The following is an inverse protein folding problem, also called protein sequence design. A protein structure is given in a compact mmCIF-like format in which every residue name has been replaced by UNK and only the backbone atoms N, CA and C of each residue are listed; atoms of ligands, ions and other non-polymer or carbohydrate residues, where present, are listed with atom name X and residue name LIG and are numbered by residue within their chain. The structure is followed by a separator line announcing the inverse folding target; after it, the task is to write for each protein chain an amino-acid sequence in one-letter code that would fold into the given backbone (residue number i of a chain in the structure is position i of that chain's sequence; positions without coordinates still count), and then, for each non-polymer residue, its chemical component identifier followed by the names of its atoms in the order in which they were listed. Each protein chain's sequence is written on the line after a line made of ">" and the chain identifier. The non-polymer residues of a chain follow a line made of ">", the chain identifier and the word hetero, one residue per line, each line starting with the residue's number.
data_IF_244052016750
#
_entry.id   IF_244052016750
#
_cell.length_a   1.000
_cell.length_b   1.000
_cell.length_c   1.000
_cell.angle_alpha   90.00
_cell.angle_beta   90.00
_cell.angle_gamma   90.00
#
_symmetry.space_group_name_H-M   'P 1'
#
loop_
_entity.id
_entity.type
_entity.pdbx_description
1 polymer ?
#
# COMPACT_ATOMS: atom_id res chain seq x y z
N UNK A 1 -2.53 13.17 23.29
CA UNK A 1 -3.06 14.16 22.38
C UNK A 1 -4.28 14.18 21.63
N UNK A 2 -5.11 15.27 20.81
CA UNK A 2 -5.65 15.49 19.98
C UNK A 2 -5.15 15.37 18.72
N UNK A 3 -5.51 14.26 17.68
CA UNK A 3 -4.78 14.50 16.36
C UNK A 3 -5.70 14.85 15.35
N UNK A 4 -5.15 15.57 14.90
CA UNK A 4 -6.73 15.43 13.22
C UNK A 4 -5.84 14.32 11.95
N UNK A 5 -6.25 13.95 11.46
CA UNK A 5 -6.02 12.96 10.66
C UNK A 5 -6.70 13.62 8.77
N UNK A 6 -5.80 14.10 8.07
CA UNK A 6 -6.20 14.78 6.74
C UNK A 6 -6.17 13.47 5.86
N UNK A 7 -6.95 13.16 5.35
CA UNK A 7 -7.27 12.40 4.00
C UNK A 7 -7.36 13.44 2.77
N UNK A 8 -6.01 13.44 2.16
CA UNK A 8 -5.82 14.19 1.30
C UNK A 8 -6.65 14.20 0.05
N UNK A 9 -7.18 12.51 -0.08
CA UNK A 9 -8.21 12.53 -1.48
C UNK A 9 -9.72 11.91 -0.43
N UNK A 10 -10.12 11.15 -1.31
CA UNK A 10 -11.65 10.83 -0.87
C UNK A 10 -11.86 9.82 0.26
N UNK A 11 -12.42 10.22 1.53
CA UNK A 11 -13.43 8.75 2.59
C UNK A 11 -13.61 7.95 1.68
N UNK A 12 -13.83 7.70 1.11
CA UNK A 12 -14.37 6.57 -0.10
C UNK A 12 -14.14 5.38 -0.10
N UNK A 13 -13.47 4.92 -1.32
CA UNK A 13 -12.41 3.67 -1.28
C UNK A 13 -10.62 3.81 -1.45
N UNK A 14 -9.95 3.25 -1.32
CA UNK A 14 -8.52 3.17 -1.58
C UNK A 14 -7.60 2.80 0.15
N UNK A 15 -6.65 2.68 -0.86
CA UNK A 15 -5.40 2.14 0.40
C UNK A 15 -5.06 3.50 1.15
N UNK A 16 -5.15 4.68 0.75
CA UNK A 16 -4.61 5.71 2.17
C UNK A 16 -6.18 5.92 3.12
N UNK A 17 -7.52 5.81 2.70
CA UNK A 17 -8.33 5.62 3.73
C UNK A 17 -8.38 4.51 4.55
N UNK A 18 -7.80 3.28 4.31
CA UNK A 18 -7.48 2.08 4.72
C UNK A 18 -6.28 2.07 6.19
N UNK A 19 -5.43 3.03 5.40
CA UNK A 19 -3.94 2.85 6.24
C UNK A 19 -4.89 3.77 7.60
N UNK A 20 -4.98 5.09 6.86
CA UNK A 20 -5.48 5.96 8.31
C UNK A 20 -6.67 5.26 9.26
N UNK A 21 -7.52 4.50 8.90
CA UNK A 21 -8.68 3.45 9.24
C UNK A 21 -7.73 2.65 10.08
N UNK A 22 -7.00 1.83 10.19
CA UNK A 22 -6.27 1.13 10.51
C UNK A 22 -5.40 1.80 11.94
N UNK A 23 -4.72 2.96 11.41
CA UNK A 23 -3.79 3.37 12.55
C UNK A 23 -4.36 4.76 13.06
N UNK A 24 -5.70 5.45 12.87
CA UNK A 24 -6.51 5.95 13.77
C UNK A 24 -7.37 4.68 14.82
N UNK A 25 -7.79 3.79 14.39
CA UNK A 25 -8.01 2.56 15.58
C UNK A 25 -7.07 2.21 16.50
N UNK A 26 -5.79 1.89 16.39
CA UNK A 26 -5.14 1.80 17.31
C UNK A 26 -4.84 2.84 18.14
N UNK A 27 -4.19 4.09 17.58
CA UNK A 27 -4.37 5.39 18.48
C UNK A 27 -5.48 5.86 19.42
N UNK A 28 -6.13 5.70 18.77
CA UNK A 28 -7.52 5.27 19.74
C UNK A 28 -7.73 4.84 20.84
N UNK A 29 -6.95 3.12 20.86
CA UNK A 29 -6.77 2.19 22.04
C UNK A 29 -5.68 2.62 22.77
N UNK A 30 -4.89 3.02 22.38
CA UNK A 30 -3.67 4.26 23.38
C UNK A 30 -3.85 5.41 24.13
N UNK A 31 -5.43 5.41 24.08
CA UNK A 31 -5.95 6.85 24.78
C UNK A 31 -6.49 8.51 24.46
N UNK A 32 -5.55 8.35 22.99
CA UNK A 32 -5.67 9.34 22.58
C UNK A 32 -6.74 10.02 21.67
N UNK A 33 -7.23 11.08 21.46
CA UNK A 33 -8.27 11.44 20.41
C UNK A 33 -7.78 12.00 19.00
N UNK A 34 -8.28 10.93 17.87
CA UNK A 34 -8.53 11.60 16.74
C UNK A 34 -9.58 12.01 15.71
N UNK A 35 -9.94 12.87 15.31
CA UNK A 35 -10.58 13.25 14.39
C UNK A 35 -10.09 12.70 12.94
N UNK A 36 -10.80 12.65 11.85
CA UNK A 36 -10.59 12.66 10.39
C UNK A 36 -11.24 13.46 9.37
N UNK A 37 -10.94 14.13 8.35
CA UNK A 37 -11.31 15.06 7.97
C UNK A 37 -10.43 14.69 6.16
N UNK A 38 -11.92 14.96 5.56
CA UNK A 38 -11.64 14.48 4.19
C UNK A 38 -12.37 15.28 3.40
N UNK A 39 -12.46 15.69 1.70
CA UNK A 39 -13.12 16.32 1.07
C UNK A 39 -14.30 15.17 0.27
N UNK A 40 -14.93 15.31 0.47
CA UNK A 40 -16.45 13.83 -0.12
C UNK A 40 -17.42 14.72 -1.26
N UNK A 41 -17.62 13.96 -2.22
CA UNK A 41 -18.58 14.58 -2.72
C UNK A 41 -19.72 14.31 -2.36
N UNK A 42 -20.80 15.06 -2.62
CA UNK A 42 -22.30 14.29 -2.06
C UNK A 42 -22.65 13.10 -2.57
N UNK A 43 -23.02 12.17 -1.91
CA UNK A 43 -23.91 11.06 -2.67
C UNK A 43 -22.23 9.72 -2.70
N UNK A 44 -21.24 10.43 -2.64
CA UNK A 44 -20.05 9.31 -2.29
C UNK A 44 -20.12 8.31 -1.27
N UNK A 45 -19.86 7.32 -1.13
CA UNK A 45 -19.88 6.20 -0.41
C UNK A 45 -19.13 6.45 0.68
N UNK A 46 -18.74 6.29 1.78
CA UNK A 46 -18.42 6.55 2.80
C UNK A 46 -17.44 5.30 3.07
N UNK A 47 -15.65 5.29 3.09
CA UNK A 47 -15.36 4.40 4.21
C UNK A 47 -15.97 4.19 5.42
N UNK A 48 -16.11 2.81 5.95
CA UNK A 48 -16.28 3.02 7.98
C UNK A 48 -14.94 3.73 8.62
N UNK A 49 -16.04 4.54 9.60
CA UNK A 49 -15.27 5.32 10.65
C UNK A 49 -15.12 4.58 12.18
N UNK A 50 -13.38 4.57 12.37
CA UNK A 50 -13.33 3.75 13.37
C UNK A 50 -13.92 4.25 14.93
N UNK A 51 -14.29 3.24 15.74
CA UNK A 51 -15.33 3.50 16.94
C UNK A 51 -14.59 4.47 17.80
N UNK A 52 -14.97 5.45 17.91
CA UNK A 52 -13.90 6.85 18.45
C UNK A 52 -14.13 7.64 17.95
N UNK A 53 -13.45 7.65 16.69
CA UNK A 53 -13.48 8.94 15.96
C UNK A 53 -14.55 9.58 15.44
N UNK A 54 -14.44 10.95 14.93
CA UNK A 54 -15.22 11.58 14.35
C UNK A 54 -14.12 12.05 13.15
N UNK A 55 -16.18 11.92 12.09
CA UNK A 55 -15.28 11.89 10.57
C UNK A 55 -15.74 13.34 10.18
N UNK A 56 -15.22 14.28 9.38
CA UNK A 56 -15.64 15.89 9.14
C UNK A 56 -15.35 15.32 7.83
N UNK A 57 -16.62 15.64 7.18
CA UNK A 57 -16.86 15.58 5.50
C UNK A 57 -16.94 17.01 5.31
N UNK A 58 -16.09 17.39 4.36
CA UNK A 58 -16.43 18.77 3.56
C UNK A 58 -16.53 18.49 2.39
N UNK A 59 -17.43 19.34 1.34
CA UNK A 59 -17.85 19.15 -0.09
C UNK A 59 -16.97 19.81 -0.41
N UNK A 60 -16.34 19.00 -1.98
CA UNK A 60 -15.71 19.60 -2.92
C UNK A 60 -15.86 20.94 -3.16
N UNK A 61 -15.30 22.21 -3.83
CA UNK A 61 -16.30 23.48 -4.11
C UNK A 61 -16.21 23.91 -5.88
N UNK A 62 -16.68 22.86 -6.23
CA UNK A 62 -17.03 22.96 -7.49
C UNK A 62 -17.07 24.21 -8.00
N UNK A 63 -16.37 24.85 -9.67
CA UNK A 63 -15.60 24.14 -10.48
C UNK A 63 -13.99 24.29 -10.14
N UNK A 64 -13.72 24.62 -9.26
CA UNK A 64 -12.25 25.00 -8.63
C UNK A 64 -11.48 23.44 -8.32
N UNK A 65 -12.42 22.77 -7.46
CA UNK A 65 -12.00 21.21 -7.42
C UNK A 65 -11.67 20.50 -8.62
N UNK A 66 -11.96 20.91 -9.89
CA UNK A 66 -11.77 20.22 -11.40
C UNK A 66 -10.01 20.35 -11.64
N UNK A 67 -9.86 21.58 -11.17
CA UNK A 67 -8.61 21.99 -11.64
C UNK A 67 -7.75 21.67 -10.13
N UNK A 68 -8.12 22.06 -9.34
CA UNK A 68 -7.20 21.95 -8.02
C UNK A 68 -8.16 21.06 -7.19
N UNK A 69 -7.07 19.90 -7.16
CA UNK A 69 -7.55 18.58 -6.32
C UNK A 69 -7.78 19.03 -5.34
N UNK A 70 -8.75 18.04 -4.97
CA UNK A 70 -9.77 18.04 -3.48
C UNK A 70 -10.07 19.48 -3.01
N UNK A 71 -9.73 20.65 -3.47
CA UNK A 71 -10.48 21.99 -3.08
C UNK A 71 -11.83 22.37 -2.18
N UNK A 72 -11.72 22.62 -1.21
CA UNK A 72 -13.02 22.50 -0.65
C UNK A 72 -12.54 24.08 0.04
N UNK A 73 -13.74 24.90 0.53
CA UNK A 73 -13.98 25.75 1.12
C UNK A 73 -14.40 25.25 2.60
N UNK A 74 -15.18 24.77 2.31
CA UNK A 74 -15.66 23.79 4.16
C UNK A 74 -14.66 23.49 4.83
N UNK A 75 -13.86 22.97 3.81
CA UNK A 75 -12.58 22.50 4.72
C UNK A 75 -11.45 23.56 5.19
N UNK A 76 -11.41 24.67 4.79
CA UNK A 76 -10.52 26.08 5.30
C UNK A 76 -11.78 26.10 6.46
N UNK A 77 -12.77 26.56 5.56
CA UNK A 77 -13.38 27.40 7.30
C UNK A 77 -13.49 26.22 8.20
N UNK A 78 -13.22 25.10 8.28
CA UNK A 78 -13.57 24.05 9.46
C UNK A 78 -12.50 24.02 9.77
N UNK A 79 -11.01 24.35 9.31
CA UNK A 79 -9.76 24.39 10.08
C UNK A 79 -9.37 25.67 10.69
N UNK A 80 -10.16 26.94 9.80
CA UNK A 80 -10.07 27.90 10.19
C UNK A 80 -10.64 27.97 11.96
N UNK A 81 -11.58 27.28 11.65
CA UNK A 81 -12.14 27.39 12.89
C UNK A 81 -11.97 26.54 14.64
N UNK A 82 -11.21 25.50 14.14
CA UNK A 82 -10.47 24.30 15.13
C UNK A 82 -9.13 24.47 14.71
N UNK A 83 -8.33 24.93 14.13
CA UNK A 83 -7.09 24.41 14.13
C UNK A 83 -6.32 24.26 15.31
N UNK A 84 -6.34 24.97 16.13
CA UNK A 84 -6.20 25.33 17.53
C UNK A 84 -6.09 24.19 18.57
N UNK A 85 -7.75 24.09 18.36
CA UNK A 85 -7.60 21.97 18.93
C UNK A 85 -6.44 21.30 19.03
N UNK A 86 -5.80 20.97 18.37
CA UNK A 86 -5.03 19.92 17.48
C UNK A 86 -4.04 20.10 18.07
N UNK A 87 -3.11 18.78 18.85
CA UNK A 87 -1.67 18.58 18.83
C UNK A 87 -1.05 18.89 17.66
N UNK A 88 -2.05 17.76 16.84
CA UNK A 88 -1.17 17.06 15.60
C UNK A 88 -1.90 16.83 14.75
N UNK A 89 -1.61 17.86 13.39
CA UNK A 89 -2.06 17.32 12.52
C UNK A 89 -1.64 16.81 11.20
N UNK A 90 -1.99 15.38 10.97
CA UNK A 90 -1.05 14.56 10.18
C UNK A 90 -1.85 14.60 8.94
N UNK A 91 -1.26 14.95 7.70
CA UNK A 91 -2.09 15.25 6.24
C UNK A 91 -1.04 13.77 5.52
N UNK A 92 -1.84 13.22 5.02
CA UNK A 92 -1.80 11.99 4.48
C UNK A 92 -2.20 11.96 2.50
N UNK A 93 -0.81 12.39 1.86
CA UNK A 93 -1.03 12.37 0.87
C UNK A 93 0.14 14.05 0.27
N UNK A 94 0.46 14.34 -0.54
CA UNK A 94 0.85 15.66 -1.34
C UNK A 94 -0.41 15.96 -2.71
N UNK A 95 0.03 17.48 -3.26
CA UNK A 95 -0.30 17.73 -4.63
C UNK A 95 -1.98 18.04 -4.09
N UNK A 96 -2.75 17.97 -3.20
CA UNK A 96 -3.83 18.06 -2.93
C UNK A 96 -4.14 19.48 -2.01
N UNK A 97 -5.30 20.32 -2.23
CA UNK A 97 -6.16 21.00 -0.97
C UNK A 97 -5.06 20.52 0.36
N UNK A 98 -6.09 19.97 0.75
CA UNK A 98 -5.97 19.13 2.17
C UNK A 98 -4.75 19.20 2.53
N UNK A 99 -3.19 19.10 2.16
CA UNK A 99 -2.11 18.86 2.19
C UNK A 99 -1.59 20.47 2.20
N UNK A 100 -2.24 21.61 1.37
CA UNK A 100 -1.71 22.76 1.87
C UNK A 100 -2.59 23.98 2.92
N UNK A 101 -3.97 23.68 2.95
CA UNK A 101 -4.41 24.14 3.83
C UNK A 101 -4.35 24.38 5.37
N UNK A 102 -4.05 23.77 6.28
CA UNK A 102 -2.97 23.79 7.28
C UNK A 102 -1.73 24.53 7.29
N UNK A 103 -1.16 24.95 6.37
CA UNK A 103 -0.10 25.44 6.30
C UNK A 103 -0.28 27.10 6.19
N UNK A 104 -1.68 27.12 5.43
CA UNK A 104 -2.09 28.31 5.04
C UNK A 104 -2.19 29.50 6.35
N UNK A 105 -3.15 28.47 7.65
CA UNK A 105 -2.90 29.15 8.59
C UNK A 105 -2.14 29.05 9.77
N UNK A 106 -2.11 30.27 10.99
CA UNK A 106 -1.74 30.39 11.94
C UNK A 106 -2.14 28.99 12.86
N UNK A 107 -1.24 28.53 13.50
CA UNK A 107 -1.38 27.25 14.77
C UNK A 107 -0.28 27.17 15.21
N UNK A 108 -0.20 26.16 16.27
CA UNK A 108 0.94 25.91 17.23
C UNK A 108 0.71 24.28 17.47
N UNK A 109 0.08 23.28 16.31
CA UNK A 109 -0.31 22.31 16.12
C UNK A 109 1.64 21.52 15.53
N UNK A 110 1.97 20.27 15.69
CA UNK A 110 2.73 19.71 15.19
C UNK A 110 2.42 19.13 13.83
N UNK A 111 2.64 19.78 12.47
CA UNK A 111 2.20 19.95 11.28
C UNK A 111 2.95 18.36 10.58
N UNK A 112 2.64 17.32 10.46
CA UNK A 112 2.64 16.26 9.30
C UNK A 112 2.24 15.64 7.97
N UNK A 113 3.39 15.38 7.69
CA UNK A 113 2.93 14.68 5.94
C UNK A 113 3.70 13.52 5.39
N UNK A 114 2.36 12.58 5.76
CA UNK A 114 2.95 11.24 5.01
C UNK A 114 2.53 11.47 3.21
N UNK A 115 3.75 11.22 2.17
CA UNK A 115 4.12 10.89 1.13
C UNK A 115 3.09 9.89 0.34
N UNK A 116 3.36 8.88 0.93
CA UNK A 116 2.49 7.77 0.23
C UNK A 116 2.96 6.99 -1.24
N UNK A 117 4.44 7.31 -1.50
CA UNK A 117 4.82 7.30 -2.85
C UNK A 117 4.70 8.40 -3.55
N UNK A 118 4.15 9.43 -3.71
CA UNK A 118 3.55 10.09 -4.55
C UNK A 118 4.81 11.17 -5.58
N UNK A 119 6.02 11.14 -4.57
CA UNK A 119 6.99 11.66 -5.45
C UNK A 119 7.89 10.76 -6.28
N UNK A 120 7.53 9.06 -6.54
CA UNK A 120 8.00 8.05 -7.23
C UNK A 120 8.16 8.11 -8.83
N UNK A 121 8.90 7.71 -9.31
CA UNK A 121 9.93 8.49 -10.69
C UNK A 121 8.00 8.25 -11.65
N UNK A 122 6.96 7.15 -11.43
CA UNK A 122 6.00 7.38 -11.77
C UNK A 122 4.79 7.84 -11.80
N UNK A 123 4.80 8.33 -10.74
CA UNK A 123 3.89 9.16 -9.90
C UNK A 123 4.14 10.67 -10.41
N UNK A 124 5.27 11.27 -10.25
CA UNK A 124 5.26 12.67 -11.15
C UNK A 124 5.05 12.34 -12.06
N UNK A 125 5.80 11.04 -12.97
CA UNK A 125 5.93 11.29 -14.61
C UNK A 125 4.56 12.03 -15.33
N UNK A 126 3.38 11.54 -14.14
CA UNK A 126 1.73 11.66 -14.79
C UNK A 126 1.44 13.29 -14.20
N UNK A 127 0.94 13.49 -15.12
CA UNK A 127 0.44 15.03 -14.64
C UNK A 127 1.35 16.18 -14.88
N UNK A 128 2.59 15.47 -15.03
CA UNK A 128 3.88 16.29 -14.77
C UNK A 128 3.97 17.99 -15.04
N UNK A 129 3.25 18.43 -15.91
CA UNK A 129 2.95 19.76 -16.19
C UNK A 129 2.56 20.77 -14.88
N UNK A 130 0.93 20.39 -14.14
CA UNK A 130 0.12 20.75 -13.03
C UNK A 130 1.13 20.49 -11.78
N UNK A 131 1.95 19.09 -11.77
CA UNK A 131 3.01 19.15 -10.41
C UNK A 131 3.92 20.19 -10.47
N UNK A 132 4.96 20.41 -11.53
CA UNK A 132 5.63 21.16 -11.81
C UNK A 132 5.27 22.72 -11.63
N UNK A 133 4.16 23.23 -11.82
CA UNK A 133 4.04 24.26 -11.24
C UNK A 133 3.55 24.68 -9.99
N UNK A 134 2.78 23.45 -9.42
CA UNK A 134 2.40 23.45 -8.17
C UNK A 134 4.11 23.31 -6.88
N UNK A 135 4.82 22.42 -7.62
CA UNK A 135 5.93 22.21 -7.06
C UNK A 135 7.11 23.58 -7.16
N UNK A 136 6.75 24.77 -7.74
CA UNK A 136 7.26 25.98 -7.68
C UNK A 136 6.49 26.83 -6.59
N UNK A 137 5.42 26.79 -7.07
CA UNK A 137 4.69 27.83 -6.34
C UNK A 137 4.37 27.57 -4.73
N UNK A 138 4.07 26.54 -4.27
CA UNK A 138 4.32 25.94 -2.84
C UNK A 138 4.77 24.48 -2.54
N UNK A 139 4.54 23.90 -3.16
CA UNK A 139 5.23 21.97 -2.42
C UNK A 139 6.05 22.01 -1.77
N UNK A 140 7.04 22.73 -2.19
CA UNK A 140 8.64 22.37 -2.06
C UNK A 140 8.89 23.24 -0.46
N UNK A 141 8.12 24.50 -0.36
CA UNK A 141 8.50 25.18 0.63
C UNK A 141 7.82 24.42 1.86
N UNK A 142 5.92 23.57 1.13
CA UNK A 142 5.71 23.19 2.44
C UNK A 142 6.53 21.77 2.92
N UNK A 143 6.56 21.22 2.06
CA UNK A 143 7.62 19.97 3.20
C UNK A 143 8.94 20.72 3.29
N UNK A 144 9.54 21.58 2.97
CA UNK A 144 10.46 22.05 3.79
C UNK A 144 9.94 22.16 5.33
N UNK A 145 8.80 22.85 4.89
CA UNK A 145 8.18 23.69 6.76
C UNK A 145 7.66 22.79 7.30
N UNK A 146 7.10 21.64 6.93
CA UNK A 146 6.79 20.71 8.07
C UNK A 146 7.27 20.02 8.92
N UNK A 147 7.11 20.21 9.85
CA UNK A 147 7.49 19.82 11.58
C UNK A 147 8.15 18.36 11.23
N UNK A 148 7.30 17.28 10.42
CA UNK A 148 7.54 16.27 10.61
C UNK A 148 7.54 15.19 8.98
N UNK A 149 8.56 14.67 8.32
CA UNK A 149 7.99 14.01 7.22
C UNK A 149 8.32 12.88 7.49
N UNK A 150 7.11 12.12 7.17
CA UNK A 150 6.65 10.38 7.48
C UNK A 150 6.63 9.50 6.09
N UNK A 151 7.93 8.95 5.93
CA UNK A 151 7.86 7.88 4.83
C UNK A 151 8.28 6.78 4.82
N UNK A 152 7.52 5.49 4.11
CA UNK A 152 7.77 4.58 3.90
C UNK A 152 8.68 3.03 4.11
N UNK A 153 9.85 3.68 3.82
CA UNK A 153 10.91 2.92 3.21
C UNK A 153 12.40 4.11 2.90
N UNK A 154 13.06 3.57 2.41
CA UNK A 154 14.10 4.15 2.35
C UNK A 154 14.54 4.56 0.12
N UNK A 155 12.91 4.11 -0.15
CA UNK A 155 13.45 4.47 -1.92
C UNK A 155 12.36 5.78 -1.65
N UNK A 156 11.52 6.09 -0.57
CA UNK A 156 10.87 6.94 -0.33
C UNK A 156 11.71 8.28 -0.24
N UNK A 157 12.75 7.94 0.73
CA UNK A 157 13.38 9.07 1.17
C UNK A 157 14.48 9.44 0.00
N UNK A 158 15.05 8.90 -0.66
CA UNK A 158 15.23 9.00 -1.74
C UNK A 158 14.73 9.61 -2.88
N UNK A 159 13.31 9.48 -2.94
CA UNK A 159 12.78 10.20 -4.01
C UNK A 159 12.58 12.02 -3.39
N UNK A 160 12.43 12.18 -2.02
CA UNK A 160 11.96 13.25 -1.31
C UNK A 160 13.29 14.06 -1.09
N UNK A 161 14.36 13.42 -1.25
CA UNK A 161 15.97 13.91 -1.43
C UNK A 161 16.24 14.76 -2.89
N UNK A 162 15.47 13.63 -3.74
CA UNK A 162 15.83 14.31 -5.04
C UNK A 162 14.64 15.45 -5.76
N UNK A 163 13.71 14.94 -4.73
CA UNK A 163 12.40 16.45 -5.09
C UNK A 163 13.26 17.62 -4.10
N UNK A 164 13.25 17.11 -3.32
CA UNK A 164 13.77 18.78 -2.53
C UNK A 164 15.60 19.38 -2.86
N UNK A 165 16.28 18.37 -3.45
CA UNK A 165 17.86 18.58 -3.97
C UNK A 165 18.74 18.20 -1.94
N UNK A 166 17.66 18.49 -1.26
CA UNK A 166 18.86 18.27 0.39
C UNK A 166 17.86 16.64 0.98
N UNK A 167 18.52 16.47 1.88
CA UNK A 167 18.11 15.47 2.91
C UNK A 167 17.33 16.57 4.36
N UNK A 168 15.94 16.47 4.12
CA UNK A 168 14.94 17.15 5.64
C UNK A 168 16.36 16.67 7.05
N UNK A 169 15.83 16.93 7.76
CA UNK A 169 16.54 16.80 8.99
C UNK A 169 15.27 16.01 10.05
N UNK A 170 14.11 16.73 9.66
CA UNK A 170 12.69 15.85 9.93
C UNK A 170 12.16 15.15 9.51
N UNK A 171 12.70 14.41 8.53
CA UNK A 171 12.02 13.43 7.91
C UNK A 171 12.87 11.81 8.87
N UNK A 172 11.80 10.73 8.90
CA UNK A 172 11.43 9.50 9.50
C UNK A 172 10.74 8.64 8.45
N UNK A 173 11.42 7.44 9.19
CA UNK A 173 11.20 6.29 8.20
C UNK A 173 10.22 5.12 9.26
N UNK A 174 8.68 5.63 9.01
CA UNK A 174 7.57 4.73 9.80
C UNK A 174 6.90 4.37 8.80
N UNK A 175 6.83 2.87 8.53
CA UNK A 175 6.06 2.36 7.26
C UNK A 175 4.86 1.91 7.68
N UNK A 176 4.04 1.84 6.46
CA UNK A 176 2.35 1.84 6.86
C UNK A 176 2.19 0.63 7.59
N UNK A 177 1.41 0.52 8.36
CA UNK A 177 1.16 -0.66 9.11
C UNK A 177 0.27 -1.42 8.57
N UNK A 178 -0.46 -2.53 9.20
CA UNK A 178 -1.42 -3.43 8.85
C UNK A 178 -1.73 -4.07 9.91
N UNK A 179 -3.45 -4.36 10.22
CA UNK A 179 -3.95 -5.29 11.15
C UNK A 179 -3.56 -7.11 11.09
N UNK A 180 -2.40 -7.19 11.67
CA UNK A 180 -2.02 -8.49 11.47
C UNK A 180 -2.98 -9.56 11.70
N UNK A 181 -4.19 -9.61 12.72
CA UNK A 181 -5.02 -10.41 13.36
C UNK A 181 -5.89 -10.61 12.40
N UNK A 182 -6.47 -10.01 11.25
CA UNK A 182 -7.04 -10.12 10.20
C UNK A 182 -6.45 -11.35 9.21
N UNK A 183 -5.14 -11.76 9.59
CA UNK A 183 -4.61 -13.06 8.56
C UNK A 183 -3.30 -14.06 9.20
N UNK A 184 -3.87 -13.67 10.78
CA UNK A 184 -3.14 -14.97 11.58
C UNK A 184 -3.99 -16.10 11.28
N UNK A 185 -5.52 -16.12 11.51
CA UNK A 185 -6.56 -17.29 11.67
C UNK A 185 -7.19 -17.13 10.12
N UNK A 186 -6.46 -17.72 9.19
CA UNK A 186 -6.90 -18.05 7.98
C UNK A 186 -8.49 -19.13 7.97
N UNK A 187 -8.94 -19.18 7.02
CA UNK A 187 -9.95 -20.04 6.91
C UNK A 187 -9.38 -21.56 6.99
N UNK A 188 -9.79 -22.71 6.87
CA UNK A 188 -9.60 -23.84 6.44
C UNK A 188 -9.17 -24.21 5.56
N UNK A 189 -8.15 -24.77 4.87
CA UNK A 189 -7.55 -25.06 3.88
C UNK A 189 -8.68 -26.10 3.04
N UNK A 190 -8.66 -25.72 1.56
CA UNK A 190 -9.37 -26.42 0.66
C UNK A 190 -10.92 -25.93 0.15
N UNK A 191 -11.23 -24.59 1.00
CA UNK A 191 -12.17 -24.08 0.55
C UNK A 191 -12.13 -23.25 -0.32
N UNK A 192 -11.31 -22.22 -0.84
CA UNK A 192 -11.25 -21.86 -2.43
C UNK A 192 -10.86 -22.80 -3.52
N UNK A 193 -10.13 -23.99 -3.42
CA UNK A 193 -9.99 -24.53 -4.13
C UNK A 193 -11.49 -25.60 -4.27
N UNK A 194 -12.30 -26.04 -3.63
CA UNK A 194 -13.29 -26.59 -3.62
C UNK A 194 -14.31 -25.54 -4.69
N UNK A 195 -14.48 -24.39 -4.36
CA UNK A 195 -14.85 -23.34 -5.35
C UNK A 195 -14.65 -23.59 -6.17
N UNK A 196 -13.64 -23.35 -6.79
CA UNK A 196 -12.56 -23.22 -8.22
C UNK A 196 -12.85 -24.54 -8.90
N UNK A 197 -13.19 -25.74 -8.16
CA UNK A 197 -12.98 -26.69 -9.23
C UNK A 197 -11.39 -26.84 -9.14
N UNK A 198 -10.57 -26.79 -7.73
CA UNK A 198 -8.77 -27.18 -8.18
C UNK A 198 -8.45 -28.16 -6.97
N UNK A 199 -7.83 -29.36 -7.75
CA UNK A 199 -7.64 -30.41 -6.75
C UNK A 199 -6.70 -30.19 -5.97
N UNK A 200 -6.16 -31.09 -5.30
CA UNK A 200 -5.62 -30.97 -3.93
C UNK A 200 -3.98 -31.13 -4.58
N UNK A 201 -3.84 -32.16 -5.47
CA UNK A 201 -2.36 -31.89 -6.57
C UNK A 201 -2.17 -31.36 -7.24
N UNK A 202 -2.73 -29.97 -7.33
CA UNK A 202 -2.52 -28.46 -8.17
C UNK A 202 -1.43 -27.28 -7.02
N UNK A 203 -0.51 -26.77 -7.50
CA UNK A 203 -0.17 -26.31 -6.47
C UNK A 203 -0.27 -24.86 -7.15
N UNK A 204 -0.92 -24.09 -6.24
CA UNK A 204 -1.41 -23.14 -6.74
C UNK A 204 -0.65 -21.80 -6.35
N UNK A 205 0.09 -21.04 -7.64
CA UNK A 205 0.77 -19.67 -7.47
C UNK A 205 -0.45 -18.72 -7.52
N UNK A 206 -0.47 -17.50 -6.52
CA UNK A 206 -1.29 -16.43 -6.37
C UNK A 206 -0.63 -15.34 -6.74
N UNK A 207 -1.02 -14.72 -7.43
CA UNK A 207 -1.02 -13.25 -7.76
C UNK A 207 -1.85 -12.29 -7.56
N UNK A 208 -1.87 -11.49 -6.52
CA UNK A 208 -2.87 -10.47 -6.58
C UNK A 208 -2.14 -9.37 -6.51
N UNK A 209 -3.01 -8.40 -7.44
CA UNK A 209 -3.32 -6.97 -7.92
C UNK A 209 -3.86 -6.55 -8.86
N UNK A 210 -3.68 -5.25 -9.45
CA UNK A 210 -4.74 -5.24 -10.39
C UNK A 210 -3.76 -5.29 -11.92
N UNK A 211 -4.83 -5.95 -12.83
CA UNK A 211 -4.20 -6.27 -14.00
C UNK A 211 -3.43 -4.90 -14.76
N UNK A 212 -2.13 -4.69 -14.49
CA UNK A 212 -1.51 -3.20 -15.23
C UNK A 212 0.06 -4.19 -15.43
N UNK A 213 0.33 -3.33 -16.51
CA UNK A 213 2.17 -3.51 -16.75
C UNK A 213 3.00 -3.20 -15.41
N UNK A 214 2.50 -2.32 -14.89
CA UNK A 214 3.65 -2.15 -13.45
C UNK A 214 3.90 -3.07 -13.02
N UNK A 215 2.47 -4.33 -12.84
CA UNK A 215 2.58 -4.97 -12.07
C UNK A 215 3.85 -6.76 -12.30
N UNK A 216 4.10 -6.41 -13.62
CA UNK A 216 4.76 -7.46 -13.99
C UNK A 216 4.33 -8.70 -14.67
N UNK A 217 3.45 -8.59 -15.17
CA UNK A 217 2.11 -9.82 -15.71
C UNK A 217 2.64 -10.21 -17.14
N UNK A 218 4.19 -9.15 -18.05
CA UNK A 218 4.56 -9.26 -18.46
C UNK A 218 5.96 -10.01 -18.86
N UNK A 219 5.95 -10.32 -17.53
CA UNK A 219 7.80 -10.82 -17.00
C UNK A 219 7.00 -12.36 -16.51
N UNK A 220 5.67 -12.22 -15.81
CA UNK A 220 5.33 -13.29 -14.82
C UNK A 220 4.33 -14.66 -15.98
N UNK A 221 3.92 -13.82 -16.96
CA UNK A 221 3.41 -15.34 -17.87
C UNK A 221 4.43 -15.69 -18.78
N UNK A 222 5.00 -15.47 -19.15
CA UNK A 222 6.35 -15.92 -19.74
C UNK A 222 7.22 -16.52 -18.61
N UNK A 223 7.29 -16.08 -17.82
CA UNK A 223 7.63 -17.26 -16.65
C UNK A 223 6.89 -18.39 -16.09
N UNK A 224 5.90 -18.14 -16.50
CA UNK A 224 5.28 -19.39 -15.65
C UNK A 224 5.17 -20.17 -16.70
N UNK A 225 4.99 -19.72 -18.10
CA UNK A 225 5.57 -20.82 -19.37
C UNK A 225 6.01 -21.42 -19.06
N UNK A 226 7.76 -21.06 -18.98
CA UNK A 226 9.30 -22.00 -18.89
C UNK A 226 9.04 -22.68 -17.89
N UNK A 227 8.75 -22.51 -16.74
CA UNK A 227 8.70 -23.19 -15.36
C UNK A 227 7.34 -24.44 -15.44
N UNK A 228 6.43 -24.39 -16.35
CA UNK A 228 5.29 -25.51 -16.02
C UNK A 228 5.53 -26.55 -16.81
N UNK A 229 6.74 -27.14 -17.67
CA UNK A 229 7.35 -27.95 -18.20
C UNK A 229 8.04 -29.04 -16.65
N UNK A 230 8.43 -28.17 -15.59
CA UNK A 230 9.11 -28.40 -14.82
C UNK A 230 8.36 -28.93 -13.39
N UNK A 231 6.99 -28.53 -13.58
CA UNK A 231 5.86 -28.46 -12.65
C UNK A 231 5.00 -28.83 -13.04
N UNK A 232 4.51 -29.66 -13.84
CA UNK A 232 3.05 -29.72 -14.47
C UNK A 232 1.69 -29.32 -13.94
N UNK A 233 1.83 -29.80 -12.36
CA UNK A 233 0.48 -29.15 -11.79
C UNK A 233 0.66 -28.09 -10.90
N UNK A 234 0.90 -27.30 -11.87
CA UNK A 234 1.01 -25.64 -11.43
C UNK A 234 -0.07 -25.13 -12.14
N UNK A 235 -0.55 -24.44 -11.34
CA UNK A 235 -1.54 -23.35 -11.46
C UNK A 235 -1.69 -21.98 -11.10
N UNK A 236 -1.30 -20.90 -12.80
CA UNK A 236 -1.43 -19.60 -11.87
C UNK A 236 -2.61 -19.14 -11.88
N UNK A 237 -2.71 -18.68 -10.61
CA UNK A 237 -4.17 -17.52 -10.17
C UNK A 237 -3.77 -16.26 -10.43
N UNK A 238 -5.06 -15.26 -11.35
CA UNK A 238 -4.79 -14.01 -11.49
C UNK A 238 -5.75 -13.47 -10.75
N UNK A 239 -5.52 -12.74 -9.77
CA UNK A 239 -6.64 -11.95 -8.79
C UNK A 239 -6.41 -10.89 -8.63
N UNK A 240 -7.26 -9.49 -9.04
CA UNK A 240 -7.60 -8.01 -9.30
C UNK A 240 -8.48 -7.63 -10.11
N UNK A 241 -9.30 -6.41 -10.29
CA UNK A 241 -9.75 -5.89 -11.59
C UNK A 241 -9.04 -5.92 -12.50
N UNK A 242 -9.03 -5.60 -14.01
CA UNK A 242 -8.48 -4.96 -15.08
C UNK A 242 -7.97 -3.16 -14.33
N UNK A 243 -6.60 -3.08 -15.17
CA UNK A 243 -5.95 -1.90 -15.46
C UNK A 243 -5.42 -2.04 -16.21
N UNK A 244 -5.64 -2.07 -17.47
CA UNK A 244 -5.48 -1.92 -19.10
C UNK A 244 -4.42 -3.29 -19.36
N UNK A 245 -4.65 -4.00 -18.99
CA UNK A 245 -3.48 -5.09 -19.31
C UNK A 245 -4.63 -6.82 -19.12
N UNK A 246 -5.88 -6.76 -18.91
CA UNK A 246 -6.27 -7.71 -18.86
C UNK A 246 -6.30 -8.82 -20.30
N UNK A 247 -6.68 -7.38 -21.59
CA UNK A 247 -7.00 -8.55 -22.64
C UNK A 247 -5.10 -8.97 -23.49
N UNK A 248 -4.34 -8.32 -23.10
CA UNK A 248 -3.09 -8.77 -23.17
C UNK A 248 -2.63 -10.08 -22.53
N UNK A 249 -3.02 -10.15 -21.45
CA UNK A 249 -3.20 -11.21 -20.50
C UNK A 249 -3.97 -12.58 -20.77
N UNK A 250 -4.90 -12.67 -21.92
CA UNK A 250 -5.95 -13.49 -22.19
C UNK A 250 -5.16 -14.04 -23.22
N UNK A 251 -4.73 -12.94 -24.49
CA UNK A 251 -4.44 -13.13 -25.29
C UNK A 251 -3.09 -14.02 -25.30
N UNK A 252 -2.58 -13.73 -24.58
CA UNK A 252 -1.08 -14.86 -24.17
C UNK A 252 -1.28 -16.33 -23.53
N UNK A 253 -2.56 -16.37 -22.79
CA UNK A 253 -2.93 -17.58 -22.00
C UNK A 253 -3.71 -18.48 -23.43
N UNK A 254 -4.54 -17.68 -24.38
CA UNK A 254 -4.95 -18.32 -26.09
C UNK A 254 -3.72 -18.80 -26.52
N UNK A 255 -3.16 -17.63 -26.98
CA UNK A 255 -2.08 -18.35 -27.59
C UNK A 255 -1.02 -19.16 -27.45
N UNK A 256 -0.64 -19.12 -25.96
CA UNK A 256 0.32 -20.39 -25.38
C UNK A 256 -0.34 -21.68 -24.87
N UNK A 257 -2.23 -21.95 -25.17
CA UNK A 257 -2.34 -23.22 -24.55
C UNK A 257 -2.69 -23.17 -23.17
N UNK A 258 -2.74 -21.83 -22.16
CA UNK A 258 -2.55 -21.97 -20.73
C UNK A 258 -4.23 -21.97 -20.42
N UNK A 259 -4.93 -22.24 -20.79
CA UNK A 259 -6.65 -21.85 -20.39
C UNK A 259 -6.87 -22.52 -19.15
N UNK A 260 -6.16 -23.81 -19.36
CA UNK A 260 -6.45 -25.06 -18.05
C UNK A 260 -5.28 -24.51 -16.67
N UNK A 261 -4.18 -23.93 -16.92
CA UNK A 261 -3.02 -23.60 -16.24
C UNK A 261 -2.87 -22.26 -15.96
N UNK A 262 -3.72 -21.04 -16.16
CA UNK A 262 -3.97 -20.03 -15.82
C UNK A 262 -5.14 -19.55 -15.81
N UNK A 263 -5.77 -18.43 -14.55
CA UNK A 263 -7.04 -18.74 -14.17
C UNK A 263 -7.44 -17.55 -13.97
N UNK A 264 -8.19 -16.35 -14.69
CA UNK A 264 -8.13 -14.87 -13.98
C UNK A 264 -9.50 -15.10 -13.28
N UNK A 265 -9.40 -14.94 -11.91
CA UNK A 265 -10.34 -14.79 -10.53
C UNK A 265 -10.98 -14.35 -10.22
N UNK A 266 -11.24 -12.69 -10.70
CA UNK A 266 -11.24 -11.28 -10.27
C UNK A 266 -11.03 -10.86 -9.49
N UNK A 267 -11.55 -9.93 -8.96
CA UNK A 267 -11.26 -9.22 -7.61
C UNK A 267 -11.53 -9.75 -6.06
N UNK A 268 -10.36 -10.42 -5.79
CA UNK A 268 -10.51 -10.97 -4.25
C UNK A 268 -11.30 -10.41 -3.15
N UNK A 269 -11.84 -10.42 -2.03
CA UNK A 269 -12.50 -9.52 -1.26
C UNK A 269 -12.80 -10.00 -0.15
N UNK A 270 -12.07 -9.81 1.01
CA UNK A 270 -12.70 -10.12 2.48
C UNK A 270 -11.65 -11.32 2.68
N UNK A 271 -13.66 -12.55 2.78
CA UNK A 271 -13.54 -14.08 2.85
C UNK A 271 -12.29 -14.64 1.48
N UNK A 272 -12.83 -14.06 0.95
CA UNK A 272 -12.67 -15.13 -0.35
C UNK A 272 -11.08 -15.09 -0.74
N UNK A 273 -10.70 -13.61 -0.29
CA UNK A 273 -9.05 -13.49 -0.34
C UNK A 273 -7.96 -14.11 0.82
N UNK A 274 -8.78 -14.59 2.19
CA UNK A 274 -8.13 -15.25 3.26
C UNK A 274 -8.59 -16.71 2.78
N UNK A 275 -9.30 -17.00 2.08
CA UNK A 275 -9.10 -18.55 1.61
C UNK A 275 -8.01 -18.92 0.53
N UNK A 276 -8.18 -18.05 -0.36
CA UNK A 276 -6.92 -17.77 -1.55
C UNK A 276 -5.83 -18.24 -1.09
N UNK A 277 -5.57 -16.99 -0.10
CA UNK A 277 -4.11 -16.98 0.24
C UNK A 277 -3.97 -18.16 1.59
N UNK A 278 -4.98 -18.75 2.16
CA UNK A 278 -4.98 -20.46 3.06
C UNK A 278 -4.54 -21.41 2.29
N UNK A 279 -5.12 -21.59 0.72
CA UNK A 279 -4.82 -22.29 -0.45
C UNK A 279 -3.62 -22.37 -1.31
N UNK A 280 -2.90 -21.25 -1.30
CA UNK A 280 -1.42 -20.44 -2.01
C UNK A 280 -0.21 -21.29 -1.24
N UNK A 281 0.08 -22.37 -2.50
CA UNK A 281 1.35 -22.84 -2.07
C UNK A 281 2.79 -21.80 -2.31
N UNK A 282 2.33 -20.54 -3.12
CA UNK A 282 3.39 -19.47 -3.15
C UNK A 282 2.49 -18.34 -3.80
N UNK A 283 2.88 -16.96 -3.70
CA UNK A 283 2.80 -15.70 -3.55
C UNK A 283 3.64 -14.79 -4.67
N UNK A 284 3.13 -14.50 -5.47
CA UNK A 284 3.91 -13.75 -6.92
C UNK A 284 3.56 -12.38 -7.03
N UNK A 285 4.45 -11.57 -6.78
CA UNK A 285 4.23 -9.94 -7.31
C UNK A 285 5.47 -9.43 -8.06
N UNK A 286 6.14 -9.45 -9.11
CA UNK A 286 7.17 -9.36 -9.75
C UNK A 286 6.99 -8.11 -10.42
N UNK A 287 6.43 -7.34 -9.30
CA UNK A 287 6.43 -5.64 -9.77
C UNK A 287 7.53 -5.04 -10.31
N UNK A 288 7.26 -3.84 -11.63
CA UNK A 288 8.16 -3.04 -11.68
C UNK A 288 8.59 -1.78 -11.15
N UNK A 289 7.85 -1.66 -9.67
CA UNK A 289 7.55 -0.61 -8.99
C UNK A 289 6.36 -0.51 -7.62
N UNK A 290 6.92 -0.98 -6.66
CA UNK A 290 5.99 -0.85 -5.28
C UNK A 290 6.14 -0.29 -4.40
N UNK A 291 5.60 0.95 -4.11
CA UNK A 291 5.91 1.85 -2.89
C UNK A 291 5.69 1.19 -1.42
N UNK A 292 4.48 0.40 -1.23
CA UNK A 292 4.02 -0.30 -0.05
C UNK A 292 3.08 -1.06 -0.79
N UNK A 293 3.73 -2.69 -0.29
CA UNK A 293 2.57 -3.53 -1.06
C UNK A 293 1.67 -4.26 -0.13
N UNK A 294 0.46 -3.66 0.34
CA UNK A 294 -0.64 -4.80 1.04
C UNK A 294 -0.69 -6.08 0.90
N UNK A 295 -0.67 -6.39 -0.41
CA UNK A 295 -1.08 -7.19 -0.71
C UNK A 295 -0.09 -9.11 -0.56
N UNK A 296 1.28 -8.03 -0.46
CA UNK A 296 2.55 -8.90 -0.32
C UNK A 296 2.48 -9.19 1.58
N UNK A 297 2.22 -8.43 2.24
CA UNK A 297 2.11 -8.20 3.27
C UNK A 297 1.15 -9.11 3.86
N UNK A 298 -0.21 -9.33 3.94
CA UNK A 298 -1.45 -9.75 3.51
C UNK A 298 -0.50 -11.46 3.15
N UNK A 299 0.34 -11.97 2.28
CA UNK A 299 0.17 -12.81 1.97
C UNK A 299 1.78 -13.90 2.79
N UNK A 300 2.69 -12.45 3.14
CA UNK A 300 3.66 -12.93 4.22
C UNK A 300 3.16 -13.31 5.94
N UNK A 301 1.77 -12.30 6.35
CA UNK A 301 1.19 -12.74 7.39
C UNK A 301 0.51 -14.34 7.51
N UNK A 302 0.18 -14.35 6.61
CA UNK A 302 -0.67 -15.96 6.01
C UNK A 302 0.27 -16.91 5.96
N UNK A 303 1.31 -16.78 5.99
CA UNK A 303 2.94 -17.49 6.06
C UNK A 303 2.80 -18.27 4.25
N UNK A 304 2.41 -17.55 3.87
CA UNK A 304 2.72 -18.04 2.19
C UNK A 304 3.99 -17.43 1.38
N UNK A 305 5.26 -18.75 1.39
CA UNK A 305 6.13 -18.20 0.94
C UNK A 305 6.02 -17.34 -0.44
N UNK A 306 6.64 -16.02 -0.53
CA UNK A 306 6.85 -14.92 -1.72
C UNK A 306 7.70 -14.86 -2.43
N UNK A 307 7.58 -14.71 -3.30
CA UNK A 307 8.20 -14.20 -4.71
C UNK A 307 8.20 -12.51 -5.16
N UNK A 308 8.75 -11.99 -4.58
CA UNK A 308 8.31 -10.43 -5.21
C UNK A 308 10.09 -9.89 -6.15
N UNK A 309 9.56 -8.90 -6.87
CA UNK A 309 11.07 -8.34 -7.11
C UNK A 309 11.76 -7.40 -6.09
N UNK A 310 13.25 -7.38 -6.59
CA UNK A 310 13.84 -6.10 -5.91
C UNK A 310 13.40 -4.57 -5.87
N UNK A 311 12.27 -4.52 -6.28
CA UNK A 311 11.69 -3.34 -6.67
C UNK A 311 10.26 -3.06 -5.64
N UNK A 312 9.80 -3.77 -4.56
CA UNK A 312 9.41 -3.69 -3.61
C UNK A 312 9.69 -2.81 -2.35
N UNK A 313 9.25 -1.37 -2.22
CA UNK A 313 9.29 -0.74 -1.13
C UNK A 313 10.04 -1.41 0.39
N UNK A 314 9.62 -2.22 0.60
CA UNK A 314 10.29 -2.76 1.81
C UNK A 314 11.54 -3.97 1.49
N UNK A 315 11.67 -3.83 0.76
CA UNK A 315 12.97 -5.19 -0.01
C UNK A 315 14.21 -5.26 1.08
N UNK A 316 14.71 -3.75 1.84
CA UNK A 316 15.91 -3.70 2.47
C UNK A 316 15.24 -5.06 3.98
N UNK A 317 14.43 -5.14 4.05
CA UNK A 317 13.58 -5.66 5.69
C UNK A 317 13.47 -6.93 4.68
N UNK A 318 13.33 -7.20 3.65
CA UNK A 318 12.98 -8.47 3.01
C UNK A 318 14.66 -9.63 3.48
N UNK A 319 15.80 -8.16 2.62
CA UNK A 319 16.88 -9.14 2.62
C UNK A 319 17.78 -9.16 3.94
N UNK A 320 17.16 -8.02 5.03
CA UNK A 320 18.16 -7.90 5.93
C UNK A 320 17.02 -9.48 6.82
N UNK A 321 15.98 -9.88 6.52
CA UNK A 321 15.04 -11.50 7.39
C UNK A 321 15.35 -12.35 6.34
N UNK A 322 15.83 -12.47 5.40
CA UNK A 322 15.65 -13.41 4.05
C UNK A 322 14.42 -14.14 3.79
N UNK A 323 13.39 -12.88 3.94
CA UNK A 323 11.78 -13.35 4.25
C UNK A 323 11.18 -13.32 2.55
N UNK A 324 11.86 -13.19 1.73
CA UNK A 324 11.23 -13.86 0.31
C UNK A 324 12.41 -14.36 -0.56
N UNK A 325 11.76 -14.48 -1.93
CA UNK A 325 12.97 -14.79 -3.02
C UNK A 325 12.89 -13.33 -3.63
N UNK A 326 13.84 -12.71 -3.84
CA UNK A 326 13.70 -11.25 -4.55
C UNK A 326 14.26 -11.68 -5.98
N UNK A 327 13.39 -11.54 -6.73
CA UNK A 327 13.83 -11.58 -8.70
C UNK A 327 14.10 -10.27 -9.47
N UNK A 328 15.31 -10.40 -10.30
CA UNK A 328 15.76 -9.39 -10.91
C UNK A 328 14.10 -9.31 -12.15
N UNK A 329 13.73 -7.94 -12.60
CA UNK A 329 12.87 -7.67 -13.44
C UNK A 329 13.77 -8.11 -14.79
N UNK A 330 13.70 -9.60 -15.07
CA UNK A 330 13.12 -10.75 -16.11
C UNK A 330 12.60 -11.77 -16.28
N UNK A 331 11.69 -12.38 -17.01
CA UNK A 331 11.25 -13.86 -17.06
C UNK A 331 12.24 -15.06 -16.40
N UNK A 332 13.24 -15.13 -16.98
CA UNK A 332 14.31 -16.13 -16.49
C UNK A 332 13.88 -15.77 -14.95
N UNK A 333 14.37 -14.62 -14.05
CA UNK A 333 15.00 -14.62 -12.90
C UNK A 333 13.12 -15.14 -11.97
N UNK A 334 12.27 -14.77 -12.59
CA UNK A 334 10.89 -14.99 -12.03
C UNK A 334 10.65 -16.74 -11.69
N UNK A 335 11.10 -17.89 -13.20
CA UNK A 335 10.94 -18.57 -13.55
C UNK A 335 11.92 -19.43 -12.78
N UNK A 336 13.09 -19.47 -12.53
CA UNK A 336 14.14 -19.61 -11.51
C UNK A 336 13.68 -19.69 -10.09
N UNK A 337 13.43 -18.42 -9.32
CA UNK A 337 12.48 -18.20 -8.21
C UNK A 337 11.31 -18.94 -8.12
N UNK A 338 10.29 -19.35 -9.07
CA UNK A 338 8.92 -19.99 -8.76
C UNK A 338 9.44 -21.98 -8.91
N UNK A 339 10.41 -22.19 -9.60
CA UNK A 339 10.79 -23.10 -9.91
C UNK A 339 11.73 -23.51 -8.14
N UNK A 340 12.50 -22.64 -7.45
CA UNK A 340 12.95 -23.06 -6.41
C UNK A 340 12.06 -22.81 -5.27
N UNK A 341 11.12 -22.44 -5.09
CA UNK A 341 10.16 -22.13 -3.95
C UNK A 341 9.31 -23.63 -4.07
N UNK A 342 8.82 -23.95 -5.02
CA UNK A 342 7.88 -25.00 -5.64
C UNK A 342 8.72 -26.90 -5.21
N UNK A 343 9.89 -26.61 -5.44
CA UNK A 343 10.63 -27.44 -5.53
C UNK A 343 11.26 -28.11 -4.26
N UNK A 344 11.60 -26.79 -3.83
CA UNK A 344 12.27 -27.05 -2.31
C UNK A 344 11.49 -26.80 -1.00
N UNK A 345 10.69 -27.37 -0.61
CA UNK A 345 9.67 -27.61 0.37
C UNK A 345 10.25 -26.37 1.78
N UNK A 346 11.88 -27.16 2.10
CA UNK A 346 12.46 -26.39 3.22
C UNK A 346 12.46 -25.16 3.22
N UNK A 347 13.74 -24.63 1.94
CA UNK A 347 13.27 -23.28 1.58
C UNK A 347 12.03 -22.43 1.62
N UNK A 348 11.16 -22.97 1.18
CA UNK A 348 9.45 -22.42 1.02
C UNK A 348 9.51 -21.97 2.28
N UNK A 349 9.31 -22.65 3.40
CA UNK A 349 9.27 -23.06 4.83
C UNK A 349 9.96 -21.86 5.26
N UNK A 350 11.01 -21.75 5.26
CA UNK A 350 11.99 -20.72 5.67
C UNK A 350 11.84 -18.96 5.21
N UNK A 351 11.80 -19.14 4.21
CA UNK A 351 11.34 -17.96 3.97
C UNK A 351 10.01 -17.60 4.34
N UNK A 352 9.06 -18.23 4.53
CA UNK A 352 7.57 -17.93 5.07
C UNK A 352 7.68 -17.56 6.75
N UNK A 353 8.62 -18.52 7.00
CA UNK A 353 8.93 -18.05 8.35
C UNK A 353 9.50 -17.02 8.81
N UNK A 354 10.55 -16.64 8.40
CA UNK A 354 11.17 -15.42 8.09
C UNK A 354 10.29 -14.34 7.99
N UNK A 355 9.79 -14.51 7.15
CA UNK A 355 8.31 -13.51 6.56
C UNK A 355 7.64 -12.69 7.36
N UNK A 356 6.88 -14.30 8.29
CA UNK A 356 6.04 -13.77 9.01
C UNK A 356 6.61 -12.84 10.73
N UNK A 357 8.05 -13.53 10.66
CA UNK A 357 8.51 -12.66 11.35
C UNK A 357 8.92 -11.42 11.63
N UNK A 358 9.31 -10.74 9.92
CA UNK A 358 9.72 -9.58 9.98
C UNK A 358 8.53 -8.63 9.77
N UNK A 359 7.06 -8.98 9.46
CA UNK A 359 5.93 -8.25 9.46
C UNK A 359 5.24 -8.28 10.96
N UNK A 360 5.36 -8.98 11.36
CA UNK A 360 5.17 -9.13 13.21
C UNK A 360 6.20 -7.59 13.86
N UNK A 361 7.09 -7.74 13.60
CA UNK A 361 8.49 -7.18 14.04
C UNK A 361 8.44 -5.17 13.51
N UNK A 362 7.93 -5.28 12.30
CA UNK A 362 8.20 -3.81 12.08
C UNK A 362 6.81 -3.38 11.13
N UNK A 363 6.00 -4.30 10.96
CA UNK A 363 4.48 -3.84 9.89
C UNK A 363 3.62 -4.37 11.10
N UNK A 364 3.14 -4.73 12.21
CA UNK A 364 1.95 -5.03 12.48
C UNK A 364 1.64 -3.37 13.15
N UNK A 365 0.01 -2.95 12.97
CA UNK A 365 -0.17 -1.47 13.24
C UNK A 365 -0.31 -0.88 14.67
N UNK A 366 -0.10 -1.91 15.55
CA UNK A 366 0.40 -1.94 16.62
C UNK A 366 2.03 -1.12 17.16
N UNK A 367 2.84 -1.52 16.64
CA UNK A 367 4.03 -1.60 16.43
C UNK A 367 4.38 0.06 15.67
N UNK A 368 3.51 -0.07 14.57
CA UNK A 368 3.92 1.32 13.11
C UNK A 368 3.37 2.70 14.38
N UNK A 369 2.00 2.26 15.15
CA UNK A 369 1.47 3.35 15.81
C UNK A 369 1.85 4.16 16.88
N UNK A 370 2.51 3.09 17.74
CA UNK A 370 3.67 3.46 18.90
C UNK A 370 4.82 4.21 18.19
N UNK A 371 5.34 4.19 17.48
CA UNK A 371 6.52 4.51 16.53
C UNK A 371 6.09 5.93 15.82
N UNK A 372 5.26 5.94 15.38
CA UNK A 372 4.99 7.09 14.69
C UNK A 372 4.08 7.89 16.23
N UNK A 373 4.01 7.77 17.26
CA UNK A 373 2.95 8.23 18.17
C UNK A 373 4.61 9.14 19.16
N UNK A 374 5.64 8.01 19.04
CA UNK A 374 6.91 8.36 19.91
C UNK A 374 7.61 9.58 19.24
N UNK A 375 7.17 9.68 16.96
CA UNK A 375 7.94 10.80 16.65
C UNK A 375 7.07 11.62 16.72
N UNK A 376 5.87 12.32 16.79
CA UNK A 376 4.97 13.25 17.22
C UNK A 376 5.48 13.56 18.55
N UNK A 377 5.65 13.26 20.03
CA UNK A 377 6.56 13.06 21.00
C UNK A 377 7.47 14.16 21.18
N UNK A 378 8.36 13.56 20.31
CA UNK A 378 9.85 14.02 20.36
C UNK A 378 9.63 15.83 19.70
N UNK A 379 8.98 15.71 18.34
CA UNK A 379 8.84 16.57 17.66
C UNK A 379 8.28 18.29 18.80
N UNK A 380 6.97 17.96 19.33
CA UNK A 380 6.18 18.35 19.93
C UNK A 380 6.98 18.98 21.53
N UNK A 381 8.31 18.68 21.51
CA UNK A 381 8.81 18.42 22.99
C UNK A 381 7.98 18.25 24.09
N UNK A 382 7.35 17.14 24.16
CA UNK A 382 6.59 16.55 25.53
C UNK A 382 6.89 15.78 26.05
#
# INVERSE_FOLDING_TARGET
>A
MRILNICAYTWAIGGPARIIYDHTSEVLRYGHEVDILSPMTPGEKSYPVPQGAKLIECARTTPISNYYREFSIEMYQYLKANIDKYDVIHMHGIWHFGSLAPFLLPNKAVLVVTIHGLLDHWAVAHSKWKKQIVTLLYQRRLLGKADLIQINNTDEEQDVIRYLGYRPKNMVIVPNGMKLEEYTNLPEKGRFRSRHNITSEQKIILFMGRLNIKKGLDLLLPAFLKMHSEVPNALLLLAGPDDGYQDETEQFIKKNGLGDKVKLVGMLTDTDKKEALADADLFVLPSYSEGFSIAVLEAMTSQVPALVSDRVGFGDYIKKYDAAYLTPLNSDGVANGLLKILQDSNYAKTIANNAYKMVVENFDIKVVANQLLEEYKKVKKI
#
